data_IF_768584983056
#
_entry.id   IF_768584983056
#
_cell.length_a   1.000
_cell.length_b   1.000
_cell.length_c   1.000
_cell.angle_alpha   90.00
_cell.angle_beta   90.00
_cell.angle_gamma   90.00
#
_symmetry.space_group_name_H-M   'P 1'
#
loop_
_entity.id
_entity.type
_entity.pdbx_description
1 polymer ?
#
# COMPACT_ATOMS: atom_id res chain seq x y z
N UNK A 1 -54.52 40.34 28.89
CA UNK A 1 -53.14 39.88 29.55
C UNK A 1 -52.03 40.25 28.64
N UNK A 2 -51.53 41.43 28.83
CA UNK A 2 -50.53 42.36 28.12
C UNK A 2 -49.42 41.18 27.82
N UNK A 3 -48.93 41.52 26.46
CA UNK A 3 -47.38 40.50 26.28
C UNK A 3 -45.85 42.00 26.67
N UNK A 4 -45.15 40.93 27.51
CA UNK A 4 -43.53 41.17 27.92
C UNK A 4 -42.89 42.10 26.73
N UNK A 5 -42.83 43.64 26.99
CA UNK A 5 -41.29 44.26 26.12
C UNK A 5 -40.20 43.61 26.95
N UNK A 6 -39.33 42.78 25.57
CA UNK A 6 -37.88 42.83 26.18
C UNK A 6 -36.55 44.24 25.86
N UNK A 7 -36.45 44.29 26.33
CA UNK A 7 -35.34 45.57 26.36
C UNK A 7 -33.86 44.78 24.94
N UNK A 8 -33.74 46.08 24.62
CA UNK A 8 -32.46 45.59 23.67
C UNK A 8 -31.30 46.04 24.23
N UNK A 9 -30.19 45.59 24.60
CA UNK A 9 -28.99 45.93 25.13
C UNK A 9 -27.71 46.10 24.54
N UNK A 10 -27.28 46.80 23.78
CA UNK A 10 -26.48 47.28 23.04
C UNK A 10 -24.73 46.68 23.82
N UNK A 11 -24.01 45.82 23.50
CA UNK A 11 -23.01 45.73 23.84
C UNK A 11 -21.88 46.06 22.60
N UNK A 12 -21.09 47.43 22.99
CA UNK A 12 -19.98 47.74 22.24
C UNK A 12 -18.76 46.77 22.43
N UNK A 13 -18.17 46.44 21.68
CA UNK A 13 -16.52 45.78 21.79
C UNK A 13 -15.75 46.63 20.88
N UNK A 14 -14.94 46.93 22.16
CA UNK A 14 -13.97 47.68 21.99
C UNK A 14 -12.68 46.68 21.70
N UNK A 15 -12.06 47.05 20.21
CA UNK A 15 -10.63 45.92 19.74
C UNK A 15 -10.22 46.80 20.38
N UNK A 16 -9.18 45.64 21.36
CA UNK A 16 -7.79 46.48 21.22
C UNK A 16 -6.73 45.77 20.52
N UNK A 17 -5.55 46.96 19.88
CA UNK A 17 -4.76 45.97 18.61
C UNK A 17 -3.65 45.02 19.61
N UNK A 18 -3.18 44.47 19.05
CA UNK A 18 -2.62 43.15 19.33
C UNK A 18 -0.69 43.94 18.79
N UNK A 19 0.21 44.36 19.24
CA UNK A 19 1.28 44.84 18.70
C UNK A 19 2.18 43.39 18.84
N UNK A 20 2.57 42.77 17.75
CA UNK A 20 3.59 41.86 17.68
C UNK A 20 5.10 42.09 17.83
N UNK A 21 5.65 41.37 18.77
CA UNK A 21 7.07 41.72 19.08
C UNK A 21 8.03 40.82 17.86
N UNK A 22 9.09 41.35 17.64
CA UNK A 22 10.28 40.33 16.20
C UNK A 22 10.77 39.02 17.55
N UNK A 23 10.34 38.07 16.94
CA UNK A 23 11.51 36.96 18.04
C UNK A 23 12.96 36.96 16.63
N UNK A 24 13.98 37.46 17.35
CA UNK A 24 15.11 37.44 16.98
C UNK A 24 15.50 35.78 17.29
N UNK A 25 15.82 34.92 15.92
CA UNK A 25 16.34 33.67 15.72
C UNK A 25 17.65 34.25 15.77
N UNK A 26 18.75 33.20 16.88
CA UNK A 26 19.70 32.88 17.02
C UNK A 26 20.10 31.83 16.28
N UNK A 27 21.16 31.88 15.23
CA UNK A 27 21.29 31.10 14.45
C UNK A 27 22.50 30.29 14.87
N UNK A 28 22.81 29.55 16.02
CA UNK A 28 24.06 28.84 16.38
C UNK A 28 24.69 27.70 15.13
N UNK A 29 25.82 27.97 14.44
CA UNK A 29 26.37 27.64 13.52
C UNK A 29 27.54 27.36 14.62
N UNK A 30 27.21 25.68 14.20
CA UNK A 30 28.27 24.73 14.89
C UNK A 30 28.99 23.87 13.20
N UNK A 31 30.58 24.92 13.35
CA UNK A 31 31.34 24.32 12.53
C UNK A 31 32.10 23.05 12.97
N UNK A 32 32.59 22.59 11.79
CA UNK A 32 33.28 21.33 12.23
C UNK A 32 34.55 20.91 11.49
N UNK A 33 35.66 21.23 11.18
CA UNK A 33 36.41 21.46 10.26
C UNK A 33 36.91 20.11 9.38
N UNK A 34 37.52 20.25 8.05
CA UNK A 34 38.01 19.65 7.51
C UNK A 34 39.40 18.83 8.19
N UNK A 35 39.85 17.13 7.57
CA UNK A 35 40.93 17.28 6.77
C UNK A 35 40.84 15.97 6.29
N UNK A 36 40.97 16.60 4.76
CA UNK A 36 41.62 15.83 3.47
C UNK A 36 43.25 15.50 3.86
N UNK A 37 43.66 13.98 3.50
CA UNK A 37 45.03 13.72 3.20
C UNK A 37 44.57 12.80 1.53
N UNK A 38 45.44 13.31 0.48
CA UNK A 38 45.65 12.63 -0.26
C UNK A 38 46.52 10.78 -0.12
N UNK A 39 45.80 10.22 -0.81
CA UNK A 39 47.12 9.10 -1.20
C UNK A 39 47.67 8.87 -2.66
N UNK A 40 48.55 8.71 -2.60
CA UNK A 40 49.15 8.81 -3.66
C UNK A 40 49.36 7.41 -4.65
N UNK A 41 49.30 7.43 -5.79
CA UNK A 41 49.78 6.49 -7.11
C UNK A 41 50.96 6.42 -7.65
N UNK A 42 51.46 6.09 -8.73
CA UNK A 42 50.88 4.37 -9.16
C UNK A 42 52.13 3.98 -9.40
N UNK A 43 52.44 2.81 -9.71
CA UNK A 43 52.42 3.31 -11.45
C UNK A 43 51.76 2.01 -12.24
N UNK A 44 52.44 2.40 -13.70
CA UNK A 44 51.48 1.91 -14.73
C UNK A 44 51.21 0.23 -14.97
N UNK A 45 50.61 0.00 -15.99
CA UNK A 45 51.23 -1.43 -16.64
C UNK A 45 50.45 -1.10 -18.13
N UNK A 46 51.47 -0.72 -18.97
CA UNK A 46 51.61 -1.07 -20.22
C UNK A 46 50.21 -1.25 -21.20
N UNK A 47 50.48 -0.62 -22.50
CA UNK A 47 49.35 -0.48 -23.41
C UNK A 47 49.54 -2.12 -24.48
N UNK A 48 48.38 -2.20 -25.16
CA UNK A 48 48.32 -2.87 -26.36
C UNK A 48 47.73 -2.91 -26.79
N UNK A 49 48.00 -2.60 -27.87
CA UNK A 49 47.51 -2.59 -29.87
C UNK A 49 46.35 -2.73 -30.13
N UNK A 50 45.70 -1.81 -31.11
CA UNK A 50 44.30 -1.87 -31.81
C UNK A 50 44.43 -2.98 -33.05
N UNK A 51 43.73 -3.32 -33.47
CA UNK A 51 42.62 -3.10 -34.61
C UNK A 51 43.14 -4.59 -35.48
N UNK A 52 42.15 -5.06 -36.41
CA UNK A 52 40.24 -4.86 -36.85
C UNK A 52 39.80 -5.92 -37.02
N UNK A 53 38.52 -5.76 -37.46
CA UNK A 53 37.41 -6.61 -37.84
C UNK A 53 37.74 -6.69 -39.25
N UNK A 54 36.98 -7.74 -40.43
CA UNK A 54 36.45 -7.06 -41.03
C UNK A 54 35.07 -8.34 -41.26
N UNK A 55 33.80 -7.89 -41.70
CA UNK A 55 32.84 -8.46 -41.85
C UNK A 55 32.35 -9.17 -43.25
N UNK A 56 31.46 -9.81 -43.08
CA UNK A 56 30.48 -10.64 -44.43
C UNK A 56 30.06 -11.82 -43.86
N UNK A 57 28.52 -11.89 -43.98
CA UNK A 57 27.55 -11.94 -45.47
C UNK A 57 27.55 -13.07 -45.74
N UNK A 58 26.19 -13.93 -45.30
CA UNK A 58 25.31 -14.93 -45.82
C UNK A 58 25.82 -16.12 -45.92
N UNK A 59 24.42 -17.30 -46.41
CA UNK A 59 23.15 -17.12 -46.07
C UNK A 59 22.80 -18.99 -45.65
N UNK A 60 21.63 -18.80 -45.36
CA UNK A 60 20.67 -20.36 -45.74
C UNK A 60 21.33 -21.60 -45.75
N UNK A 61 19.93 -22.47 -45.14
CA UNK A 61 19.52 -23.65 -45.21
C UNK A 61 18.85 -24.32 -44.04
N UNK A 62 17.74 -24.79 -43.73
CA UNK A 62 16.97 -25.66 -43.39
C UNK A 62 16.72 -26.49 -44.13
N UNK A 63 16.85 -27.86 -44.68
CA UNK A 63 15.64 -28.34 -43.42
C UNK A 63 16.44 -30.11 -43.01
N UNK A 64 15.95 -30.91 -41.86
CA UNK A 64 15.23 -32.19 -42.10
C UNK A 64 15.16 -32.98 -40.60
N UNK A 65 14.14 -33.33 -40.26
CA UNK A 65 13.24 -34.12 -39.40
C UNK A 65 13.45 -35.40 -39.97
N UNK A 66 13.29 -36.43 -39.47
CA UNK A 66 13.53 -37.21 -38.07
C UNK A 66 13.95 -38.61 -38.02
N UNK A 67 14.08 -39.47 -37.30
CA UNK A 67 13.66 -40.75 -37.00
C UNK A 67 12.67 -41.12 -35.43
N UNK A 68 11.72 -41.31 -34.84
CA UNK A 68 11.12 -42.39 -34.53
C UNK A 68 11.66 -43.38 -33.88
N UNK A 69 10.74 -43.87 -32.70
CA UNK A 69 10.52 -45.18 -31.55
C UNK A 69 11.04 -45.70 -31.00
N UNK A 70 10.53 -46.06 -29.79
CA UNK A 70 10.25 -47.12 -28.96
C UNK A 70 9.84 -46.69 -27.41
N UNK A 71 8.86 -46.98 -26.85
CA UNK A 71 8.36 -48.04 -26.87
C UNK A 71 8.59 -48.60 -24.92
N UNK A 72 8.02 -48.48 -23.87
CA UNK A 72 7.71 -49.18 -22.88
C UNK A 72 6.56 -48.66 -22.28
N UNK A 73 5.53 -49.55 -22.36
CA UNK A 73 4.12 -49.50 -21.98
C UNK A 73 4.19 -50.47 -20.71
N UNK A 74 3.92 -49.59 -19.61
CA UNK A 74 4.06 -49.86 -17.83
C UNK A 74 2.66 -50.15 -17.46
N UNK A 75 2.11 -51.29 -16.84
CA UNK A 75 0.71 -51.30 -16.70
C UNK A 75 0.29 -50.57 -15.67
N UNK A 76 -1.39 -50.29 -15.22
CA UNK A 76 -1.86 -49.47 -14.59
C UNK A 76 -2.19 -50.15 -13.77
N UNK A 77 -1.89 -50.20 -12.55
CA UNK A 77 -2.44 -51.23 -10.74
C UNK A 77 -3.33 -50.02 -10.53
N UNK A 78 -4.56 -49.67 -10.58
CA UNK A 78 -5.31 -49.01 -10.12
C UNK A 78 -5.66 -50.03 -8.95
N UNK A 79 -4.74 -49.08 -7.57
CA UNK A 79 -4.96 -49.43 -6.28
C UNK A 79 -5.64 -47.97 -5.47
N UNK A 80 -7.04 -47.63 -5.96
CA UNK A 80 -7.71 -46.63 -5.28
C UNK A 80 -7.79 -46.98 -3.65
N UNK A 81 -6.37 -46.67 -2.88
CA UNK A 81 -6.79 -46.11 -1.70
C UNK A 81 -7.77 -44.79 -2.07
N UNK A 82 -8.17 -45.15 -0.89
CA UNK A 82 -9.25 -44.23 -0.45
C UNK A 82 -8.28 -42.90 -0.07
N UNK A 83 -7.92 -41.75 -0.76
CA UNK A 83 -7.87 -40.43 -0.79
C UNK A 83 -8.27 -40.06 0.23
N UNK A 84 -7.78 -39.92 1.49
CA UNK A 84 -7.91 -39.88 3.09
C UNK A 84 -8.80 -38.13 2.82
N UNK A 85 -9.67 -37.40 3.03
CA UNK A 85 -9.84 -36.06 2.71
C UNK A 85 -9.12 -35.09 2.93
N UNK A 86 -8.22 -34.44 1.88
CA UNK A 86 -7.50 -32.83 2.11
C UNK A 86 -7.92 -32.47 3.55
N UNK A 87 -6.65 -32.69 4.61
CA UNK A 87 -6.70 -32.03 5.89
C UNK A 87 -7.44 -30.51 5.95
N UNK A 88 -8.93 -30.67 6.19
CA UNK A 88 -9.68 -29.53 6.35
C UNK A 88 -8.61 -28.08 6.46
N UNK A 89 -8.35 -27.71 6.07
CA UNK A 89 -8.43 -25.89 5.64
C UNK A 89 -7.24 -25.73 6.77
N UNK A 90 -6.12 -25.73 6.67
CA UNK A 90 -4.47 -25.03 7.50
C UNK A 90 -4.92 -23.89 6.42
N UNK A 91 -5.66 -22.84 7.11
CA UNK A 91 -5.37 -21.17 6.86
C UNK A 91 -4.17 -20.61 6.66
N UNK A 92 -3.82 -20.45 5.01
CA UNK A 92 -2.37 -19.64 5.24
C UNK A 92 -1.97 -18.71 6.13
N UNK A 93 -1.16 -18.78 7.29
CA UNK A 93 -0.73 -17.44 7.81
C UNK A 93 0.21 -16.61 6.53
N UNK A 94 0.09 -15.13 7.21
CA UNK A 94 0.90 -14.58 6.28
C UNK A 94 2.59 -15.02 6.75
N UNK A 95 3.61 -14.32 5.95
CA UNK A 95 5.07 -13.90 6.49
C UNK A 95 4.44 -13.22 8.08
N UNK A 96 5.35 -14.01 8.62
CA UNK A 96 5.49 -13.23 10.16
C UNK A 96 6.10 -11.80 9.90
N UNK A 97 5.82 -10.86 10.46
CA UNK A 97 6.35 -9.35 10.66
C UNK A 97 7.55 -9.30 11.33
N UNK A 98 8.24 -8.21 11.10
CA UNK A 98 9.76 -8.28 12.46
C UNK A 98 9.31 -8.11 13.33
N UNK A 99 8.40 -7.98 13.89
CA UNK A 99 8.21 -7.78 15.28
C UNK A 99 7.80 -8.96 16.13
N UNK A 100 6.72 -9.96 15.08
CA UNK A 100 6.65 -11.27 15.71
C UNK A 100 7.93 -11.72 15.60
N UNK A 101 8.97 -11.81 14.50
CA UNK A 101 10.18 -12.66 14.77
C UNK A 101 10.93 -12.15 16.32
N UNK A 102 10.84 -11.21 16.47
CA UNK A 102 11.54 -10.35 17.02
C UNK A 102 11.06 -10.67 18.59
N UNK A 103 9.71 -10.82 18.96
CA UNK A 103 9.12 -11.64 20.10
C UNK A 103 9.11 -13.47 20.49
N UNK A 104 9.37 -13.56 19.07
CA UNK A 104 9.48 -15.31 18.99
C UNK A 104 10.68 -16.41 19.78
N UNK A 105 10.24 -17.54 20.51
CA UNK A 105 11.03 -17.76 21.66
C UNK A 105 12.61 -18.32 20.42
N UNK A 106 13.45 -18.96 21.13
CA UNK A 106 14.54 -19.18 20.10
C UNK A 106 15.30 -20.50 20.54
N UNK A 107 15.65 -21.60 19.61
CA UNK A 107 16.11 -22.49 19.45
C UNK A 107 17.92 -22.72 19.27
N UNK A 108 18.49 -23.15 20.21
CA UNK A 108 20.09 -23.46 19.93
C UNK A 108 20.40 -24.62 18.81
N UNK A 109 20.83 -24.81 17.49
CA UNK A 109 21.19 -26.00 17.03
C UNK A 109 23.07 -26.19 16.74
N UNK A 110 22.99 -27.23 17.46
CA UNK A 110 24.68 -27.82 17.04
C UNK A 110 24.86 -27.98 18.90
N UNK A 111 26.21 -28.31 18.99
CA UNK A 111 26.68 -29.25 20.06
C UNK A 111 27.78 -27.84 20.41
N UNK A 112 27.78 -27.15 21.62
CA UNK A 112 28.33 -26.11 22.49
C UNK A 112 29.16 -27.44 22.74
N UNK A 113 30.28 -27.70 22.15
CA UNK A 113 31.76 -28.95 22.83
C UNK A 113 32.86 -27.58 23.27
N UNK A 114 32.87 -27.47 24.69
CA UNK A 114 33.91 -26.71 25.49
C UNK A 114 35.13 -28.02 25.82
N UNK A 115 36.13 -27.84 24.94
CA UNK A 115 37.22 -28.79 25.53
C UNK A 115 38.89 -27.84 25.06
N UNK A 116 38.35 -27.21 24.02
CA UNK A 116 39.87 -25.88 23.50
C UNK A 116 39.77 -24.57 24.05
N UNK A 117 38.74 -24.34 24.32
CA UNK A 117 38.47 -22.56 24.58
C UNK A 117 37.22 -21.73 23.95
N UNK A 118 37.66 -22.08 22.57
CA UNK A 118 37.06 -22.06 21.23
C UNK A 118 35.67 -21.98 21.21
N UNK A 119 34.75 -21.10 21.03
CA UNK A 119 33.49 -21.14 21.29
C UNK A 119 32.89 -21.46 19.52
N UNK A 120 32.50 -22.99 19.71
CA UNK A 120 31.66 -23.49 18.75
C UNK A 120 30.75 -22.44 18.39
N UNK A 121 30.46 -21.55 17.19
CA UNK A 121 29.19 -21.09 16.89
C UNK A 121 28.11 -21.89 16.41
N UNK A 122 27.10 -21.90 17.41
CA UNK A 122 25.88 -23.06 17.17
C UNK A 122 24.72 -21.23 16.48
N UNK A 123 24.24 -22.56 14.97
CA UNK A 123 23.19 -21.95 14.42
C UNK A 123 22.12 -21.65 15.37
N UNK A 124 21.01 -21.16 14.91
CA UNK A 124 20.00 -20.36 16.34
C UNK A 124 18.48 -20.37 14.81
N UNK A 125 18.08 -20.53 15.43
CA UNK A 125 16.41 -21.10 15.03
C UNK A 125 14.90 -20.37 16.05
N UNK A 126 14.28 -19.70 14.87
CA UNK A 126 13.41 -19.29 15.38
C UNK A 126 12.11 -19.81 14.91
N UNK A 127 10.62 -19.73 15.15
CA UNK A 127 9.32 -20.19 14.78
C UNK A 127 8.48 -19.48 14.84
N UNK A 128 7.75 -18.87 14.31
CA UNK A 128 6.50 -18.02 14.37
C UNK A 128 5.34 -18.88 13.49
N UNK A 129 4.33 -19.33 14.24
CA UNK A 129 3.58 -20.16 13.01
C UNK A 129 3.54 -21.20 12.37
N UNK A 130 3.39 -20.94 11.61
CA UNK A 130 4.03 -22.02 10.48
C UNK A 130 5.19 -21.65 9.36
N UNK A 131 5.86 -20.91 10.13
CA UNK A 131 7.10 -20.51 9.54
C UNK A 131 8.39 -20.32 10.40
N UNK A 132 9.76 -20.65 10.03
CA UNK A 132 10.61 -20.70 10.63
C UNK A 132 11.87 -19.74 9.81
N UNK A 133 12.44 -19.27 10.77
CA UNK A 133 13.95 -18.51 10.78
C UNK A 133 14.90 -19.38 10.76
N UNK A 134 16.18 -19.63 10.41
CA UNK A 134 17.13 -20.18 10.36
C UNK A 134 18.52 -19.19 9.71
N UNK A 135 19.61 -19.26 10.90
CA UNK A 135 20.94 -18.44 10.58
C UNK A 135 21.72 -18.82 11.40
N UNK A 136 22.57 -19.19 10.88
CA UNK A 136 24.10 -19.31 11.76
C UNK A 136 24.73 -17.95 11.96
N UNK A 137 25.01 -17.73 13.01
CA UNK A 137 26.11 -16.18 13.38
C UNK A 137 26.78 -16.77 12.74
N UNK A 138 27.56 -15.43 11.95
CA UNK A 138 28.77 -15.64 10.90
C UNK A 138 30.11 -16.85 11.82
N UNK A 139 30.47 -17.54 11.31
CA UNK A 139 31.63 -18.56 12.01
C UNK A 139 32.77 -17.99 11.63
N UNK A 140 33.46 -17.61 12.65
CA UNK A 140 34.61 -16.66 13.19
C UNK A 140 34.16 -15.31 13.67
N UNK A 141 35.28 -15.79 14.93
CA UNK A 141 35.82 -14.65 16.15
C UNK A 141 36.53 -13.45 15.04
N UNK A 142 36.10 -12.90 15.24
CA UNK A 142 36.23 -11.28 14.18
C UNK A 142 37.40 -11.06 14.80
N UNK A 143 38.78 -11.61 14.36
CA UNK A 143 39.72 -11.19 14.87
C UNK A 143 40.54 -10.14 14.24
N UNK A 144 39.66 -8.76 14.64
CA UNK A 144 40.29 -7.72 14.44
C UNK A 144 39.14 -6.82 13.39
N UNK A 145 38.13 -7.63 13.59
CA UNK A 145 36.89 -6.71 12.50
C UNK A 145 36.35 -7.78 11.27
N UNK A 146 37.30 -8.24 10.55
CA UNK A 146 37.19 -8.57 9.50
C UNK A 146 36.33 -9.98 9.24
N UNK A 147 35.17 -10.17 8.56
CA UNK A 147 35.14 -11.27 8.12
C UNK A 147 35.86 -13.14 8.17
N UNK A 148 36.22 -13.63 8.57
CA UNK A 148 36.67 -14.61 8.82
C UNK A 148 36.12 -15.49 7.43
N UNK A 149 35.09 -15.43 6.60
CA UNK A 149 34.43 -16.14 5.21
C UNK A 149 33.40 -15.92 4.88
N UNK A 150 32.50 -16.63 4.19
CA UNK A 150 31.11 -16.41 3.42
C UNK A 150 30.37 -17.71 3.53
N UNK A 151 28.86 -17.29 3.42
CA UNK A 151 27.94 -18.50 3.42
C UNK A 151 27.21 -18.75 2.32
N UNK A 152 27.13 -19.17 1.48
CA UNK A 152 26.69 -20.04 0.62
C UNK A 152 25.85 -20.48 0.87
N UNK A 153 24.39 -20.15 0.28
CA UNK A 153 22.64 -20.81 0.76
C UNK A 153 22.36 -21.33 -0.45
N UNK A 154 22.16 -22.80 -0.28
CA UNK A 154 21.06 -23.24 -1.13
C UNK A 154 19.50 -23.54 -0.42
N UNK A 155 18.64 -23.22 -1.09
CA UNK A 155 17.45 -24.12 -0.75
C UNK A 155 16.59 -25.00 -1.44
N UNK A 156 16.90 -26.25 -1.65
CA UNK A 156 15.98 -27.12 -2.29
C UNK A 156 14.90 -27.32 -1.44
N UNK A 157 13.86 -27.78 -2.15
CA UNK A 157 12.51 -27.98 -1.62
C UNK A 157 11.55 -26.44 -0.89
N UNK A 158 11.88 -25.13 -1.55
CA UNK A 158 11.17 -24.08 -0.72
C UNK A 158 11.45 -23.39 0.22
N UNK A 159 11.57 -21.72 -0.19
CA UNK A 159 11.83 -21.31 0.81
C UNK A 159 12.16 -19.76 0.67
N UNK A 160 12.93 -18.70 1.46
CA UNK A 160 12.97 -17.10 0.79
C UNK A 160 14.12 -17.04 2.19
N UNK A 161 14.42 -15.54 1.72
CA UNK A 161 15.92 -15.07 2.15
C UNK A 161 15.39 -14.22 3.31
N UNK A 162 15.82 -14.18 4.30
CA UNK A 162 15.19 -12.90 5.36
C UNK A 162 15.31 -11.86 4.72
N UNK A 163 14.56 -10.52 4.63
CA UNK A 163 14.73 -9.23 4.69
C UNK A 163 16.17 -8.83 5.60
N UNK A 164 16.62 -7.57 5.62
CA UNK A 164 17.70 -6.91 6.84
C UNK A 164 16.64 -6.58 7.75
N UNK A 165 15.40 -5.84 8.17
CA UNK A 165 14.94 -5.83 8.70
C UNK A 165 14.07 -6.80 9.84
N UNK A 166 13.92 -8.45 8.78
CA UNK A 166 13.75 -9.09 9.54
C UNK A 166 14.65 -10.06 10.31
N UNK A 167 15.80 -9.87 9.65
CA UNK A 167 17.07 -10.52 10.13
C UNK A 167 17.53 -9.52 11.04
N UNK A 168 17.61 -7.89 11.54
CA UNK A 168 17.71 -7.25 12.68
C UNK A 168 16.85 -7.43 13.48
N UNK A 169 15.63 -7.56 13.55
CA UNK A 169 14.21 -7.64 14.53
C UNK A 169 14.64 -9.23 14.42
N UNK A 170 14.75 -10.21 14.17
CA UNK A 170 14.96 -11.53 14.85
C UNK A 170 16.57 -11.86 15.64
N UNK A 171 17.45 -11.30 15.26
CA UNK A 171 19.00 -11.66 15.53
C UNK A 171 19.35 -10.57 16.19
N UNK A 172 19.76 -10.94 17.64
CA UNK A 172 20.94 -10.11 18.55
C UNK A 172 22.11 -9.80 17.93
N UNK A 173 22.67 -10.76 17.24
CA UNK A 173 24.31 -10.87 17.60
C UNK A 173 25.08 -10.57 15.64
N UNK A 174 24.44 -9.58 15.01
CA UNK A 174 24.76 -9.37 13.85
C UNK A 174 25.07 -10.17 12.55
N UNK A 175 23.96 -11.26 13.06
CA UNK A 175 23.71 -12.09 11.75
C UNK A 175 23.61 -11.06 10.04
N UNK A 176 24.28 -11.70 9.51
CA UNK A 176 24.68 -11.10 7.88
C UNK A 176 23.47 -11.54 7.37
N UNK A 177 22.71 -13.10 7.73
CA UNK A 177 22.16 -13.60 7.17
C UNK A 177 20.62 -14.73 7.69
N UNK A 178 20.16 -14.69 6.86
CA UNK A 178 18.76 -15.87 7.06
C UNK A 178 18.34 -16.38 6.36
N UNK A 179 17.77 -17.55 6.70
CA UNK A 179 16.68 -18.32 5.91
C UNK A 179 15.88 -18.23 6.24
N UNK A 180 14.06 -18.24 5.55
CA UNK A 180 13.17 -18.57 5.94
C UNK A 180 12.29 -19.32 5.51
N UNK A 181 11.59 -20.34 6.30
CA UNK A 181 11.22 -21.46 5.47
C UNK A 181 9.67 -21.78 5.86
N UNK A 182 8.68 -21.99 5.16
CA UNK A 182 7.01 -22.56 5.33
C UNK A 182 7.30 -23.94 5.83
N UNK A 183 6.32 -24.27 7.19
CA UNK A 183 6.54 -25.41 7.42
C UNK A 183 4.78 -25.62 6.67
N UNK A 184 4.28 -26.19 5.78
CA UNK A 184 3.22 -26.83 4.92
C UNK A 184 3.60 -28.30 5.45
N UNK A 185 2.07 -28.81 5.85
CA UNK A 185 2.17 -30.43 5.39
C UNK A 185 2.76 -30.76 3.83
N UNK A 186 3.49 -32.25 3.80
CA UNK A 186 4.26 -32.30 2.81
C UNK A 186 5.42 -31.21 1.96
N UNK A 187 5.78 -30.39 3.01
CA UNK A 187 7.14 -29.34 3.40
C UNK A 187 8.33 -30.43 3.35
N UNK A 188 8.97 -30.41 2.61
CA UNK A 188 11.05 -31.09 2.48
C UNK A 188 11.63 -30.00 1.98
N UNK A 189 12.09 -29.37 3.41
CA UNK A 189 13.08 -27.95 3.11
C UNK A 189 14.53 -29.00 3.72
N UNK A 190 15.39 -28.68 2.47
CA UNK A 190 16.62 -28.97 2.86
C UNK A 190 17.98 -27.54 3.11
N UNK A 191 17.50 -26.90 3.85
CA UNK A 191 18.38 -25.57 3.61
C UNK A 191 19.53 -26.01 3.92
N UNK A 192 21.02 -25.62 3.53
CA UNK A 192 22.01 -25.28 3.65
C UNK A 192 22.87 -24.10 3.73
N UNK A 193 23.45 -24.01 4.31
CA UNK A 193 24.95 -23.14 4.70
C UNK A 193 25.73 -23.93 4.71
N UNK A 194 26.70 -23.22 3.61
CA UNK A 194 28.48 -23.57 3.48
C UNK A 194 29.20 -22.39 3.71
N UNK A 195 29.66 -22.51 4.58
CA UNK A 195 30.85 -21.66 4.92
C UNK A 195 31.67 -22.14 4.34
N UNK A 196 32.95 -20.97 4.13
CA UNK A 196 33.80 -20.72 3.05
C UNK A 196 34.83 -19.84 3.64
N UNK A 197 35.72 -19.91 4.66
CA UNK A 197 36.83 -19.20 4.92
C UNK A 197 37.31 -18.14 4.04
N UNK A 198 37.92 -17.13 4.25
CA UNK A 198 38.33 -15.86 3.12
C UNK A 198 39.63 -16.22 3.23
N UNK A 199 40.61 -17.27 4.15
CA UNK A 199 41.93 -17.34 4.19
C UNK A 199 42.47 -18.89 3.28
N UNK A 200 41.03 -19.68 3.30
CA UNK A 200 40.97 -21.00 2.91
C UNK A 200 40.06 -20.88 2.23
N UNK A 201 39.62 -20.46 0.66
CA UNK A 201 38.23 -20.63 0.07
C UNK A 201 38.20 -22.32 -0.57
N UNK A 202 39.20 -23.11 -0.73
CA UNK A 202 39.05 -24.31 -1.04
C UNK A 202 38.21 -25.45 0.58
N UNK A 203 38.48 -24.70 1.80
CA UNK A 203 37.86 -25.76 2.54
C UNK A 203 36.24 -24.97 2.22
N UNK A 204 35.12 -26.40 2.75
CA UNK A 204 34.30 -26.28 2.87
C UNK A 204 33.71 -26.73 4.19
N UNK A 205 32.92 -25.81 4.57
CA UNK A 205 32.39 -26.72 5.78
C UNK A 205 29.89 -26.51 5.38
N UNK A 206 29.77 -28.04 5.31
CA UNK A 206 28.57 -27.76 5.18
C UNK A 206 27.87 -28.13 6.27
N UNK A 207 27.12 -26.95 6.64
CA UNK A 207 25.67 -26.99 7.76
C UNK A 207 24.48 -27.26 6.65
N UNK A 208 24.00 -28.35 6.74
CA UNK A 208 22.77 -28.93 6.11
C UNK A 208 21.58 -29.38 6.84
N UNK A 209 20.56 -28.51 6.83
CA UNK A 209 19.54 -28.84 7.87
C UNK A 209 18.55 -29.52 6.94
N UNK A 210 17.84 -30.60 7.52
CA UNK A 210 16.80 -31.25 7.06
C UNK A 210 15.37 -31.38 7.87
N UNK A 211 14.64 -30.50 7.39
CA UNK A 211 13.37 -30.30 7.61
C UNK A 211 11.76 -30.61 6.87
N UNK A 212 11.49 -31.59 7.57
CA UNK A 212 10.25 -32.30 7.18
C UNK A 212 9.16 -32.16 8.09
N UNK A 213 7.92 -31.65 7.33
CA UNK A 213 6.29 -31.82 7.78
C UNK A 213 6.22 -32.89 6.97
N UNK A 214 5.43 -34.24 6.96
CA UNK A 214 5.05 -34.93 6.75
C UNK A 214 3.62 -34.90 5.84
N UNK A 215 3.48 -35.46 5.12
CA UNK A 215 1.99 -34.95 3.98
C UNK A 215 0.65 -35.38 5.17
N UNK A 216 1.45 -36.65 5.88
CA UNK A 216 0.27 -37.09 6.82
C UNK A 216 -0.05 -36.52 8.14
N UNK A 217 1.07 -34.52 8.29
CA UNK A 217 1.05 -34.23 9.62
C UNK A 217 -0.19 -34.19 9.63
N UNK A 218 -1.01 -34.25 10.88
CA UNK A 218 -2.19 -33.24 11.40
C UNK A 218 -2.00 -31.86 12.35
N UNK A 219 -0.95 -31.87 12.89
CA UNK A 219 -0.65 -30.85 13.28
C UNK A 219 0.79 -30.11 13.16
N UNK A 220 1.21 -29.37 13.06
CA UNK A 220 2.99 -28.75 13.96
C UNK A 220 3.79 -29.84 14.59
N UNK A 221 2.98 -30.19 15.37
CA UNK A 221 3.86 -31.41 16.49
C UNK A 221 4.46 -32.58 15.73
N UNK A 222 4.32 -32.98 14.34
CA UNK A 222 4.49 -33.73 13.61
C UNK A 222 5.55 -33.39 13.10
N UNK A 223 6.10 -32.24 13.07
CA UNK A 223 7.34 -31.78 12.15
C UNK A 223 8.91 -32.36 13.15
N UNK A 224 9.59 -32.39 11.86
CA UNK A 224 11.01 -33.74 12.32
C UNK A 224 11.70 -32.29 11.61
N UNK A 225 13.30 -32.66 13.05
CA UNK A 225 14.45 -32.10 12.32
C UNK A 225 15.71 -32.73 12.56
N UNK A 226 16.35 -32.97 11.18
CA UNK A 226 17.23 -34.10 10.75
C UNK A 226 16.32 -35.62 11.02
N UNK A 227 15.52 -35.41 10.67
CA UNK A 227 14.32 -36.87 11.08
C UNK A 227 14.39 -37.00 12.66
N UNK A 228 14.95 -36.68 13.84
CA UNK A 228 14.77 -36.52 14.76
C UNK A 228 13.88 -35.76 15.79
N UNK A 229 13.33 -35.09 16.99
CA UNK A 229 12.45 -34.62 17.42
C UNK A 229 13.39 -33.18 17.31
N UNK A 230 12.00 -32.33 17.36
CA UNK A 230 11.86 -31.09 16.84
C UNK A 230 12.69 -30.13 18.26
N UNK A 231 13.76 -29.62 18.04
CA UNK A 231 14.66 -28.58 19.45
C UNK A 231 13.62 -27.97 20.13
N UNK A 232 14.18 -27.71 21.27
CA UNK A 232 13.01 -27.21 22.41
C UNK A 232 13.25 -25.84 22.14
N UNK A 233 12.71 -24.94 22.02
CA UNK A 233 12.56 -23.15 22.07
C UNK A 233 12.61 -22.21 23.60
N UNK A 234 13.16 -21.93 23.68
CA UNK A 234 13.45 -21.24 24.82
C UNK A 234 12.96 -19.41 24.74
N UNK A 235 12.13 -19.08 25.63
CA UNK A 235 11.59 -17.70 25.63
C UNK A 235 12.54 -16.55 25.93
N UNK A 236 12.85 -15.47 25.17
CA UNK A 236 13.62 -14.63 24.99
C UNK A 236 13.56 -13.56 26.19
N UNK A 237 14.57 -13.63 27.36
CA UNK A 237 14.80 -12.75 27.62
C UNK A 237 14.83 -11.48 27.86
N UNK A 238 15.17 -10.98 26.86
CA UNK A 238 15.43 -9.19 26.36
C UNK A 238 14.60 -8.91 25.39
N UNK A 239 13.16 -8.41 25.82
CA UNK A 239 12.10 -8.15 24.98
C UNK A 239 12.01 -6.22 24.28
N UNK A 240 13.31 -5.91 25.41
CA UNK A 240 12.82 -3.99 25.06
C UNK A 240 13.22 -3.77 23.87
N UNK A 241 14.27 -4.47 23.29
CA UNK A 241 14.54 -4.57 21.70
C UNK A 241 13.03 -4.65 20.97
N UNK A 242 12.42 -5.43 21.23
CA UNK A 242 11.36 -5.35 20.51
C UNK A 242 10.20 -4.44 20.63
N UNK A 243 10.13 -4.00 21.98
CA UNK A 243 8.80 -2.63 22.13
C UNK A 243 9.45 -1.61 21.53
N UNK A 244 11.19 -1.59 21.33
CA UNK A 244 11.22 0.24 20.40
C UNK A 244 11.70 -0.40 19.05
N UNK A 245 11.35 -1.65 18.39
CA UNK A 245 10.88 -1.50 17.23
C UNK A 245 9.45 -1.53 16.94
N UNK A 246 8.65 -2.11 17.65
CA UNK A 246 7.21 -1.74 17.51
C UNK A 246 6.68 -0.26 17.62
N UNK A 247 7.52 0.20 19.00
CA UNK A 247 7.19 1.77 18.53
C UNK A 247 7.65 2.19 17.07
N UNK A 248 8.94 2.10 16.84
CA UNK A 248 9.47 2.85 15.59
C UNK A 248 8.40 2.17 14.32
N UNK A 249 7.75 0.97 14.27
CA UNK A 249 7.37 0.71 13.04
C UNK A 249 5.78 0.97 13.35
N UNK A 250 5.25 1.35 14.45
CA UNK A 250 3.70 1.95 14.56
C UNK A 250 3.87 3.88 14.62
N UNK A 251 5.50 4.63 14.74
CA UNK A 251 5.59 5.89 14.58
C UNK A 251 5.79 6.11 13.00
N UNK A 252 6.59 4.70 11.99
CA UNK A 252 5.87 4.95 10.52
C UNK A 252 5.11 4.96 10.00
N UNK A 253 4.10 3.83 10.51
CA UNK A 253 2.86 3.64 9.98
C UNK A 253 2.05 4.87 10.02
N UNK A 254 1.91 5.46 11.57
CA UNK A 254 1.22 6.52 10.89
C UNK A 254 1.54 7.99 10.69
N UNK A 255 3.24 8.15 10.23
CA UNK A 255 3.66 9.06 9.65
C UNK A 255 3.58 9.30 8.42
N UNK A 256 3.40 7.58 7.40
CA UNK A 256 3.06 7.02 6.13
C UNK A 256 1.30 7.63 6.18
N UNK A 257 0.51 7.28 7.36
CA UNK A 257 -1.42 7.31 7.48
C UNK A 257 -1.56 8.78 6.97
N UNK A 258 -0.55 9.69 8.38
CA UNK A 258 -0.32 11.31 7.63
C UNK A 258 0.20 12.19 6.10
N UNK A 259 1.24 11.55 5.59
CA UNK A 259 1.28 11.76 4.28
C UNK A 259 -0.04 11.38 3.53
N UNK A 260 -0.10 10.10 3.24
CA UNK A 260 -1.60 9.79 2.45
C UNK A 260 -2.84 10.88 2.83
N UNK A 261 -3.31 11.43 3.97
CA UNK A 261 -4.32 12.09 4.47
C UNK A 261 -3.91 13.67 3.86
N UNK A 262 -2.88 13.57 4.14
CA UNK A 262 -2.21 14.83 3.55
C UNK A 262 -2.31 15.21 2.08
N UNK A 263 -2.02 14.21 0.95
CA UNK A 263 -2.15 13.92 -0.32
C UNK A 263 -2.92 13.87 -0.52
N UNK A 264 -4.43 13.08 -0.11
CA UNK A 264 -5.89 13.15 -0.41
C UNK A 264 -6.47 14.64 -0.73
N UNK A 265 -5.85 15.29 0.85
CA UNK A 265 -6.39 16.81 1.17
C UNK A 265 -5.83 17.79 0.25
N UNK A 266 -4.71 17.32 -0.16
CA UNK A 266 -4.22 18.21 -1.54
C UNK A 266 -4.70 17.82 -3.02
N UNK A 267 -5.38 16.52 -3.28
CA UNK A 267 -6.02 16.19 -4.41
C UNK A 267 -7.44 16.83 -4.66
N UNK A 268 -8.49 16.36 -2.69
CA UNK A 268 -9.25 17.05 -2.83
C UNK A 268 -9.40 18.71 -3.10
N UNK A 269 -8.20 19.65 -3.05
CA UNK A 269 -8.03 21.34 -3.11
C UNK A 269 -7.95 21.13 -4.51
N UNK A 270 -7.20 20.12 -5.20
CA UNK A 270 -6.87 20.55 -6.77
C UNK A 270 -7.98 20.24 -7.58
N UNK A 271 -8.72 19.15 -7.08
CA UNK A 271 -10.26 18.98 -8.08
C UNK A 271 -11.04 20.37 -7.74
N UNK A 272 -11.36 20.53 -6.18
CA UNK A 272 -11.89 21.80 -5.77
C UNK A 272 -11.67 22.88 -6.49
N UNK A 273 -10.51 23.24 -7.20
CA UNK A 273 -10.38 24.40 -7.93
C UNK A 273 -10.58 24.51 -9.30
N UNK A 274 -9.93 23.26 -10.30
CA UNK A 274 -10.53 22.97 -11.23
C UNK A 274 -11.72 22.53 -11.30
N UNK A 275 -12.90 22.49 -10.51
CA UNK A 275 -13.96 22.30 -10.29
C UNK A 275 -14.99 23.86 -10.41
N UNK A 276 -14.10 24.64 -9.78
CA UNK A 276 -14.36 26.10 -9.94
C UNK A 276 -13.90 27.16 -11.28
N UNK A 277 -12.88 26.55 -11.96
CA UNK A 277 -12.50 26.90 -13.40
C UNK A 277 -13.67 26.43 -14.12
N UNK A 278 -15.09 27.02 -14.41
CA UNK A 278 -16.27 26.86 -14.50
C UNK A 278 -16.04 26.47 -16.07
N UNK A 279 -17.20 25.77 -16.90
CA UNK A 279 -17.36 25.40 -17.84
C UNK A 279 -17.67 26.25 -18.96
N UNK A 280 -16.19 26.58 -19.89
CA UNK A 280 -16.66 27.64 -21.43
C UNK A 280 -17.87 26.93 -21.43
N UNK A 281 -19.26 28.59 -22.06
CA UNK A 281 -20.24 28.87 -22.54
C UNK A 281 -20.16 27.86 -23.93
N UNK A 282 -21.70 27.41 -24.23
CA UNK A 282 -21.83 26.72 -25.48
C UNK A 282 -21.99 27.81 -26.52
N UNK A 283 -21.31 27.80 -27.95
CA UNK A 283 -21.46 28.82 -28.62
C UNK A 283 -22.98 27.98 -29.17
N UNK A 284 -23.70 29.23 -29.89
CA UNK A 284 -25.56 28.68 -30.32
C UNK A 284 -26.12 28.05 -29.55
N UNK A 285 -26.56 28.00 -28.16
CA UNK A 285 -27.28 28.01 -27.29
C UNK A 285 -28.32 28.67 -27.66
N UNK A 286 -29.43 28.30 -27.58
CA UNK A 286 -31.23 28.75 -27.70
C UNK A 286 -30.96 29.86 -26.78
N UNK A 287 -31.93 30.94 -26.82
CA UNK A 287 -32.08 31.47 -25.66
C UNK A 287 -33.32 30.75 -24.83
N UNK A 288 -32.61 31.06 -23.11
CA UNK A 288 -33.64 30.64 -21.76
C UNK A 288 -34.83 30.17 -22.57
N UNK A 289 -35.70 29.45 -21.98
CA UNK A 289 -36.90 29.64 -22.36
C UNK A 289 -37.95 30.13 -21.14
N UNK A 290 -38.73 31.38 -21.45
CA UNK A 290 -39.64 31.71 -20.40
C UNK A 290 -40.21 30.67 -19.39
N UNK A 291 -40.71 31.18 -18.05
CA UNK A 291 -41.11 30.56 -16.80
C UNK A 291 -42.21 29.65 -17.24
N UNK A 292 -43.13 30.38 -18.39
CA UNK A 292 -44.62 29.36 -19.11
C UNK A 292 -44.36 28.48 -19.30
N UNK A 293 -43.05 28.20 -20.31
CA UNK A 293 -43.07 27.12 -21.04
C UNK A 293 -42.58 26.13 -20.31
N UNK A 294 -41.64 26.25 -18.97
CA UNK A 294 -42.08 25.22 -18.24
C UNK A 294 -42.93 24.67 -17.50
N UNK A 295 -44.15 24.73 -17.58
CA UNK A 295 -45.68 24.21 -17.15
C UNK A 295 -46.22 23.17 -17.70
N UNK A 296 -46.01 23.64 -19.53
CA UNK A 296 -46.45 22.04 -19.86
C UNK A 296 -45.38 20.79 -20.07
N UNK A 297 -44.16 20.80 -19.30
CA UNK A 297 -43.47 19.92 -19.93
C UNK A 297 -43.64 18.72 -18.40
N UNK A 298 -42.82 17.77 -19.14
CA UNK A 298 -42.78 16.39 -18.42
C UNK A 298 -41.65 16.80 -17.29
N UNK A 299 -41.78 16.29 -15.54
CA UNK A 299 -40.91 15.68 -14.98
C UNK A 299 -39.81 15.55 -15.80
N UNK A 300 -38.45 15.38 -15.23
CA UNK A 300 -37.14 14.82 -15.28
C UNK A 300 -37.31 14.18 -14.14
N UNK A 301 -36.70 12.75 -14.12
CA UNK A 301 -36.90 11.79 -13.09
C UNK A 301 -34.76 12.37 -12.04
N UNK A 302 -35.28 13.22 -11.19
CA UNK A 302 -34.22 13.55 -10.05
C UNK A 302 -34.33 12.58 -8.80
N UNK A 303 -33.79 11.73 -8.41
CA UNK A 303 -33.66 10.66 -7.14
C UNK A 303 -33.56 11.81 -5.51
N UNK A 304 -34.80 12.27 -4.99
CA UNK A 304 -34.78 12.38 -3.74
C UNK A 304 -35.59 13.70 -4.03
N UNK A 305 -36.07 14.43 -5.51
CA UNK A 305 -36.02 15.74 -5.46
C UNK A 305 -37.52 16.15 -4.52
N UNK A 306 -38.21 14.93 -4.85
CA UNK A 306 -39.97 15.12 -4.29
C UNK A 306 -40.23 15.24 -2.97
N UNK A 307 -38.72 14.78 -2.37
CA UNK A 307 -38.74 15.16 -0.82
C UNK A 307 -38.67 16.38 -0.04
N UNK A 308 -37.92 17.22 -1.37
CA UNK A 308 -37.27 18.80 -0.73
C UNK A 308 -38.21 19.31 -1.51
N UNK A 309 -39.51 19.43 -2.33
CA UNK A 309 -40.49 19.76 -2.61
C UNK A 309 -40.07 20.41 -4.52
N UNK A 310 -38.91 19.61 -4.69
CA UNK A 310 -37.86 20.28 -5.59
C UNK A 310 -39.10 19.64 -7.69
N UNK A 311 -39.37 20.77 -8.18
CA UNK A 311 -40.10 19.82 -9.41
C UNK A 311 -38.59 20.19 -10.17
N UNK A 312 -38.35 18.95 -11.43
CA UNK A 312 -37.20 18.89 -11.83
C UNK A 312 -37.62 18.92 -13.55
N UNK A 313 -37.39 19.84 -14.47
CA UNK A 313 -37.87 19.60 -16.06
C UNK A 313 -36.64 19.58 -17.21
N UNK A 314 -36.94 19.21 -17.80
CA UNK A 314 -36.00 19.37 -19.16
C UNK A 314 -36.77 19.69 -20.32
N UNK A 315 -36.11 20.91 -21.34
CA UNK A 315 -37.21 21.64 -21.78
C UNK A 315 -36.09 21.80 -23.35
N UNK A 316 -35.94 20.94 -24.25
CA UNK A 316 -34.89 21.47 -25.42
C UNK A 316 -33.49 21.43 -24.69
N UNK A 317 -32.37 22.23 -25.14
CA UNK A 317 -31.10 22.31 -24.22
C UNK A 317 -31.20 22.72 -22.75
N UNK A 318 -32.64 23.45 -22.03
CA UNK A 318 -31.87 23.31 -20.71
C UNK A 318 -32.78 22.29 -20.00
N UNK A 319 -32.16 22.50 -19.06
CA UNK A 319 -32.30 21.60 -17.69
C UNK A 319 -32.91 22.73 -16.89
N UNK A 320 -34.25 22.88 -15.84
CA UNK A 320 -34.67 23.53 -14.78
C UNK A 320 -35.08 22.99 -13.56
N UNK A 321 -34.50 23.55 -12.26
CA UNK A 321 -35.26 22.98 -11.32
C UNK A 321 -35.74 23.96 -10.37
N UNK A 322 -36.58 23.85 -9.98
CA UNK A 322 -37.30 24.76 -9.13
C UNK A 322 -37.51 24.29 -7.60
N UNK A 323 -37.62 24.44 -6.40
CA UNK A 323 -37.49 23.70 -5.50
C UNK A 323 -38.35 25.18 -4.48
N UNK A 324 -40.27 24.22 -4.28
CA UNK A 324 -41.06 25.11 -3.54
C UNK A 324 -41.64 24.58 -2.61
N UNK A 325 -41.37 24.28 -1.66
CA UNK A 325 -41.51 22.95 -0.47
C UNK A 325 -41.39 23.48 1.33
N UNK A 326 -42.02 22.64 1.83
CA UNK A 326 -42.02 23.12 3.37
C UNK A 326 -40.83 23.09 4.17
N UNK A 327 -39.69 22.56 3.47
CA UNK A 327 -38.14 22.70 3.77
C UNK A 327 -37.55 24.53 3.17
N UNK A 328 -37.37 25.35 4.69
CA UNK A 328 -36.72 26.19 3.90
C UNK A 328 -34.78 26.74 3.41
N UNK A 329 -35.21 26.57 1.96
CA UNK A 329 -33.80 26.57 1.54
C UNK A 329 -33.18 27.97 1.53
N UNK A 330 -32.25 28.28 2.06
CA UNK A 330 -31.33 29.46 2.25
C UNK A 330 -30.62 29.97 0.66
N UNK A 331 -29.69 29.24 0.57
CA UNK A 331 -28.93 29.34 -0.44
C UNK A 331 -28.92 28.19 -1.75
N UNK A 332 -28.30 28.69 -2.91
CA UNK A 332 -27.64 27.43 -3.94
C UNK A 332 -26.37 28.58 -4.48
N UNK A 333 -25.64 27.41 -4.40
CA UNK A 333 -24.16 27.54 -4.98
C UNK A 333 -23.76 26.34 -5.82
N UNK A 334 -23.60 26.58 -7.11
CA UNK A 334 -22.89 25.64 -8.28
C UNK A 334 -21.67 25.60 -8.04
N UNK A 335 -21.47 23.97 -7.61
CA UNK A 335 -19.70 23.72 -7.14
C UNK A 335 -18.94 23.46 -8.56
N UNK A 336 -20.03 23.33 -9.31
CA UNK A 336 -19.21 22.07 -10.67
C UNK A 336 -20.26 22.36 -11.74
N UNK A 337 -19.22 21.92 -12.68
CA UNK A 337 -20.43 22.50 -14.55
C UNK A 337 -20.85 23.71 -14.39
N UNK A 338 -20.18 24.66 -13.72
CA UNK A 338 -21.25 25.97 -13.87
C UNK A 338 -20.86 26.64 -15.58
N UNK A 339 -21.28 26.93 -15.82
CA UNK A 339 -21.12 27.97 -17.43
C UNK A 339 -21.24 29.59 -16.72
N UNK A 340 -20.40 30.40 -17.31
CA UNK A 340 -20.24 31.14 -16.65
C UNK A 340 -21.29 32.83 -16.79
N UNK A 341 -22.16 32.32 -18.29
CA UNK A 341 -23.46 33.14 -18.49
C UNK A 341 -24.73 32.26 -18.94
N UNK A 342 -24.60 30.95 -18.92
CA UNK A 342 -25.70 30.44 -18.86
C UNK A 342 -26.00 29.75 -17.96
N UNK A 343 -25.25 29.07 -16.80
CA UNK A 343 -25.97 28.39 -15.88
C UNK A 343 -26.67 30.22 -15.16
N UNK A 344 -27.86 29.77 -14.20
CA UNK A 344 -28.41 30.84 -13.35
C UNK A 344 -29.17 30.47 -12.08
N UNK A 345 -28.48 30.29 -11.11
CA UNK A 345 -28.69 29.94 -9.65
C UNK A 345 -29.48 31.23 -9.35
N UNK A 346 -30.56 31.11 -8.66
CA UNK A 346 -31.15 32.00 -7.70
C UNK A 346 -32.18 31.47 -6.70
N UNK A 347 -32.16 32.26 -5.15
CA UNK A 347 -32.98 32.13 -4.19
C UNK A 347 -33.28 33.11 -3.93
N UNK A 348 -34.73 33.39 -4.15
CA UNK A 348 -35.58 34.14 -3.79
C UNK A 348 -37.23 34.14 -3.66
N UNK A 349 -37.54 34.69 -2.29
CA UNK A 349 -38.96 34.23 -1.56
C UNK A 349 -38.91 33.10 -1.06
N UNK A 350 -37.83 32.51 -0.66
CA UNK A 350 -38.04 30.46 -0.37
C UNK A 350 -38.17 30.03 -1.48
N UNK A 351 -38.37 30.40 -2.85
CA UNK A 351 -38.62 29.40 -4.12
C UNK A 351 -36.37 29.68 -4.39
N UNK A 352 -35.87 28.41 -4.48
CA UNK A 352 -34.93 27.80 -4.96
C UNK A 352 -35.07 28.17 -6.62
N UNK A 353 -34.48 28.52 -7.91
CA UNK A 353 -34.26 28.37 -9.04
C UNK A 353 -33.57 28.28 -9.53
N UNK A 354 -32.77 26.93 -10.41
CA UNK A 354 -31.60 26.61 -11.05
C UNK A 354 -31.85 26.32 -12.22
N UNK A 355 -31.23 27.19 -13.32
CA UNK A 355 -30.92 27.13 -14.67
C UNK A 355 -29.89 26.66 -15.55
N UNK A 356 -30.07 25.55 -15.92
CA UNK A 356 -28.86 25.20 -16.43
C UNK A 356 -28.28 24.55 -18.03
N UNK A 357 -27.98 24.78 -18.82
CA UNK A 357 -27.14 24.08 -19.92
C UNK A 357 -27.28 22.39 -19.85
N UNK A 358 -28.16 21.67 -20.87
CA UNK A 358 -27.93 19.87 -20.71
C UNK A 358 -26.37 19.91 -22.33
N UNK A 359 -25.77 19.25 -21.18
CA UNK A 359 -24.42 18.98 -21.95
C UNK A 359 -23.75 17.90 -21.82
N UNK A 360 -23.69 17.11 -23.06
CA UNK A 360 -23.66 16.25 -22.79
C UNK A 360 -22.11 15.45 -22.21
N UNK A 361 -21.60 14.97 -21.27
CA UNK A 361 -20.60 14.76 -20.37
C UNK A 361 -19.79 15.30 -19.40
N UNK A 362 -20.73 16.58 -19.24
CA UNK A 362 -20.92 17.41 -18.14
C UNK A 362 -21.62 16.83 -17.35
N UNK A 363 -20.76 16.73 -15.93
CA UNK A 363 -21.25 16.84 -14.72
C UNK A 363 -21.52 18.44 -14.16
N UNK A 364 -22.45 18.73 -13.10
CA UNK A 364 -23.18 19.42 -12.18
C UNK A 364 -23.22 18.91 -10.81
N UNK A 365 -22.47 19.84 -10.01
CA UNK A 365 -22.80 19.43 -8.53
C UNK A 365 -23.10 21.52 -8.13
N UNK A 366 -24.89 20.98 -7.72
CA UNK A 366 -25.05 22.07 -6.91
C UNK A 366 -25.33 21.64 -5.47
N UNK A 367 -24.85 22.72 -4.36
CA UNK A 367 -25.10 22.74 -2.92
C UNK A 367 -26.24 23.65 -2.57
N UNK A 368 -27.21 22.62 -2.42
CA UNK A 368 -28.40 23.51 -2.00
C UNK A 368 -28.50 23.82 -0.02
N UNK A 369 -28.17 24.43 0.41
CA UNK A 369 -27.90 25.23 1.96
C UNK A 369 -29.80 25.06 2.56
N UNK A 370 -29.87 24.00 3.25
CA UNK A 370 -31.19 24.40 4.54
C UNK A 370 -31.32 24.84 5.66
N UNK A 371 -31.86 24.97 6.30
CA UNK A 371 -31.86 24.87 8.18
C UNK A 371 -31.65 23.72 8.80
N UNK A 372 -31.54 22.94 7.90
CA UNK A 372 -31.50 21.32 8.52
C UNK A 372 -29.90 21.06 7.74
N UNK A 373 -29.10 21.49 7.06
CA UNK A 373 -27.83 21.40 6.98
C UNK A 373 -27.52 21.59 5.10
N UNK A 374 -26.88 21.57 4.75
CA UNK A 374 -26.25 20.74 3.12
C UNK A 374 -26.46 19.57 2.37
N UNK A 375 -27.20 20.41 1.54
CA UNK A 375 -27.99 18.66 0.37
C UNK A 375 -27.22 18.90 -1.03
N UNK A 376 -26.72 17.95 -1.44
CA UNK A 376 -25.99 18.66 -2.95
C UNK A 376 -27.06 17.65 -3.75
N UNK A 377 -26.85 18.10 -4.87
CA UNK A 377 -27.76 17.75 -6.29
C UNK A 377 -26.82 17.53 -6.73
N UNK A 378 -26.49 16.71 -6.98
CA UNK A 378 -25.81 15.66 -8.59
C UNK A 378 -26.35 15.36 -9.84
N UNK A 379 -26.04 16.10 -10.98
CA UNK A 379 -26.73 15.94 -12.07
C UNK A 379 -25.19 15.22 -13.19
N UNK A 380 -25.49 14.07 -13.43
CA UNK A 380 -24.77 13.55 -14.47
C UNK A 380 -25.41 13.53 -16.00
N UNK A 381 -24.24 14.55 -17.05
CA UNK A 381 -25.27 14.05 -18.12
C UNK A 381 -24.16 13.27 -19.11
N UNK A 382 -24.52 12.03 -18.79
CA UNK A 382 -23.78 10.72 -19.92
C UNK A 382 -23.59 10.88 -21.87
N UNK A 383 -22.55 10.47 -22.00
CA UNK A 383 -22.20 10.85 -23.49
C UNK A 383 -22.96 9.82 -24.14
N UNK A 384 -24.00 10.63 -25.53
CA UNK A 384 -24.83 9.57 -26.19
C UNK A 384 -25.90 9.98 -26.53
N UNK A 385 -26.51 9.38 -27.66
CA UNK A 385 -27.47 9.77 -28.39
C UNK A 385 -28.58 10.04 -27.66
N UNK A 386 -29.07 9.08 -26.66
CA UNK A 386 -29.96 9.31 -25.59
C UNK A 386 -30.29 9.99 -24.47
N UNK A 387 -31.24 11.41 -24.52
CA UNK A 387 -31.17 12.01 -23.39
C UNK A 387 -32.10 10.98 -22.14
N UNK A 388 -31.23 11.28 -20.69
CA UNK A 388 -31.68 9.71 -19.80
C UNK A 388 -32.90 10.63 -19.31
N UNK A 389 -33.44 9.64 -19.24
CA UNK A 389 -34.77 9.42 -18.53
C UNK A 389 -34.46 9.77 -16.53
N UNK A 390 -33.12 9.36 -16.03
CA UNK A 390 -33.14 9.66 -14.84
C UNK A 390 -31.56 10.57 -15.18
N UNK A 391 -32.17 11.48 -14.36
CA UNK A 391 -30.85 12.92 -14.97
C UNK A 391 -29.63 13.19 -13.59
N UNK A 392 -30.15 12.88 -12.28
CA UNK A 392 -29.54 12.82 -11.54
C UNK A 392 -30.42 12.97 -9.86
N UNK A 393 -29.20 12.96 -8.70
CA UNK A 393 -29.83 12.40 -7.51
C UNK A 393 -29.69 13.65 -6.09
N UNK A 394 -30.60 13.61 -5.31
CA UNK A 394 -29.98 14.18 -3.99
C UNK A 394 -28.97 13.11 -2.72
N UNK A 395 -27.92 14.10 -2.61
CA UNK A 395 -27.18 13.16 -1.45
C UNK A 395 -27.67 14.37 -0.19
N UNK A 396 -27.19 13.26 1.34
CA UNK A 396 -26.97 14.15 2.49
C UNK A 396 -25.51 14.79 2.66
N UNK A 397 -24.60 14.31 2.25
CA UNK A 397 -23.16 14.10 2.37
C UNK A 397 -22.28 14.03 1.11
N UNK A 398 -21.25 15.23 1.65
CA UNK A 398 -20.01 15.51 0.49
C UNK A 398 -19.31 13.95 -0.21
#
# INVERSE_FOLDING_TARGET
MPSPTIPRTAASLLLTPLTLTPLTLTLTLLASCTRDDPKPAPPASSAITAAPQPSALLPSAAPSSPPTSASSAAPAASSAAAASPPAANITRSARPTPIEWCRAPIATLGYEGHDDGDTIYACKMIEVREWMMLWCPMSGARMNGKSLGSYDRALPGGGSMATPEEIEAATTSGAADAVIVSLRPGTKAKPSFIYRPADHPDWTRNESFTLELPATAQSLADRLWNGGPWPTLEDRTDTSRCDTLEARTKADADARKALEDKARAEADQAQATEDAKGVPDLPDLAPPPADEAWTAQKEALVTGSDALGCKTKLLEPWFWLQCEGKTKLTAIDVEKGRHATQTRASAEAGVIKLLTPYVEGTDLRARLSTDDGDRFLKISWPKGKRRPFQTGSFTDKR
#
